data_IF_866522866149
#
_entry.id   IF_866522866149
#
_cell.length_a   1.000
_cell.length_b   1.000
_cell.length_c   1.000
_cell.angle_alpha   90.00
_cell.angle_beta   90.00
_cell.angle_gamma   90.00
#
_symmetry.space_group_name_H-M   'P 1'
#
loop_
_entity.id
_entity.type
_entity.pdbx_description
1 polymer ?
#
# COMPACT_ATOMS: atom_id res chain seq x y z
N UNK A 1 -23.80 -7.44 -2.79
CA UNK A 1 -23.31 -6.88 -1.25
C UNK A 1 -22.83 -8.15 -0.92
N UNK A 2 -21.42 -8.24 -1.39
CA UNK A 2 -20.78 -9.04 -0.94
C UNK A 2 -19.17 -8.02 -0.54
N UNK A 3 -19.86 -7.36 0.25
CA UNK A 3 -18.47 -6.50 1.25
C UNK A 3 -18.15 -6.76 2.63
N UNK A 4 -16.59 -6.97 3.03
CA UNK A 4 -16.71 -7.27 3.96
C UNK A 4 -16.39 -8.76 4.85
N UNK A 5 -15.54 -9.40 4.78
CA UNK A 5 -14.86 -10.46 5.62
C UNK A 5 -13.70 -9.59 6.05
N UNK A 6 -14.12 -8.82 7.00
CA UNK A 6 -12.89 -8.05 8.14
C UNK A 6 -12.75 -9.62 8.47
N UNK A 7 -11.64 -9.51 8.43
CA UNK A 7 -10.67 -9.71 9.09
C UNK A 7 -10.03 -9.02 10.76
N UNK A 8 -10.43 -9.62 11.51
CA UNK A 8 -10.50 -8.55 13.08
C UNK A 8 -8.97 -8.70 13.38
N UNK A 9 -8.12 -7.60 14.04
CA UNK A 9 -6.44 -7.58 14.24
C UNK A 9 -6.43 -8.98 15.21
N UNK A 10 -6.91 -9.56 16.05
CA UNK A 10 -6.87 -10.98 16.82
C UNK A 10 -7.17 -11.90 15.93
N UNK A 11 -7.65 -12.31 14.49
CA UNK A 11 -7.67 -13.37 14.35
C UNK A 11 -6.07 -13.08 13.13
N UNK A 12 -5.43 -12.03 12.76
CA UNK A 12 -3.97 -12.14 12.18
C UNK A 12 -2.94 -12.50 13.05
N UNK A 13 -3.07 -12.42 14.64
CA UNK A 13 -2.57 -12.81 15.83
C UNK A 13 -2.68 -14.04 16.03
N UNK A 14 -3.21 -15.04 15.67
CA UNK A 14 -3.57 -16.43 15.84
C UNK A 14 -3.42 -17.35 14.79
N UNK A 15 -2.36 -17.01 14.37
CA UNK A 15 -1.59 -18.03 13.45
C UNK A 15 -0.40 -18.52 14.02
N UNK A 16 -0.14 -20.00 13.90
CA UNK A 16 0.59 -20.84 14.03
C UNK A 16 2.06 -20.28 14.54
N UNK A 17 2.67 -20.81 15.63
CA UNK A 17 4.47 -20.78 15.67
C UNK A 17 4.60 -22.02 14.46
N UNK A 18 4.38 -22.19 13.66
CA UNK A 18 4.53 -23.11 12.07
C UNK A 18 5.85 -22.42 11.72
N UNK A 19 6.52 -23.10 10.24
CA UNK A 19 7.53 -22.80 9.35
C UNK A 19 6.66 -21.12 8.91
N UNK A 20 7.85 -20.47 8.52
CA UNK A 20 7.61 -19.00 8.03
C UNK A 20 6.67 -19.10 6.17
N UNK A 21 6.14 -18.04 6.28
CA UNK A 21 5.21 -17.83 5.00
C UNK A 21 6.30 -17.55 3.79
N UNK A 22 6.35 -18.38 2.84
CA UNK A 22 7.45 -17.91 1.36
C UNK A 22 6.72 -16.31 1.24
N UNK A 23 7.32 -15.70 0.76
CA UNK A 23 6.91 -14.27 0.62
C UNK A 23 8.36 -14.00 -0.72
N UNK A 24 6.97 -13.17 -1.94
CA UNK A 24 7.76 -12.74 -2.83
C UNK A 24 7.09 -10.85 -3.07
N UNK A 25 8.59 -10.12 -2.93
CA UNK A 25 8.45 -8.99 -3.50
C UNK A 25 7.85 -8.42 -5.36
N UNK A 26 6.71 -7.95 -5.38
CA UNK A 26 6.51 -7.57 -7.16
C UNK A 26 7.31 -6.46 -7.01
N UNK A 27 8.12 -6.06 -7.99
CA UNK A 27 9.10 -4.90 -8.32
C UNK A 27 10.28 -4.94 -7.50
N UNK A 28 11.80 -4.53 -8.11
CA UNK A 28 13.05 -4.63 -7.38
C UNK A 28 13.34 -3.23 -7.77
N UNK A 29 12.28 -2.36 -7.49
CA UNK A 29 12.84 -0.72 -7.42
C UNK A 29 12.90 -0.65 -5.92
N UNK A 30 13.16 0.69 -5.97
CA UNK A 30 13.35 1.52 -4.46
C UNK A 30 12.39 0.79 -3.61
N UNK A 31 10.89 1.33 -3.67
CA UNK A 31 9.91 0.62 -2.88
C UNK A 31 9.39 -0.60 -3.01
N UNK A 32 10.40 -2.05 -3.68
CA UNK A 32 10.58 -3.10 -3.70
C UNK A 32 11.48 -3.52 -2.02
N UNK A 33 13.05 -2.41 -2.34
CA UNK A 33 13.67 -2.58 -1.00
C UNK A 33 13.18 -2.31 0.28
N UNK A 34 12.30 -1.13 0.52
CA UNK A 34 11.44 -0.81 1.73
C UNK A 34 11.02 -1.39 2.12
N UNK A 35 10.07 -2.31 1.31
CA UNK A 35 9.50 -3.83 1.75
C UNK A 35 10.19 -4.61 2.09
N UNK A 36 11.59 -5.14 1.56
CA UNK A 36 12.21 -5.84 2.15
C UNK A 36 12.91 -5.63 3.54
N UNK A 37 13.62 -4.72 3.87
CA UNK A 37 13.79 -3.66 4.71
C UNK A 37 12.57 -4.47 5.87
N UNK A 38 11.40 -3.72 5.50
CA UNK A 38 10.29 -3.70 6.31
C UNK A 38 9.77 -5.29 6.30
N UNK A 39 9.73 -6.63 5.67
CA UNK A 39 10.01 -7.97 6.00
C UNK A 39 11.30 -8.24 7.15
N UNK A 40 12.54 -7.59 7.31
CA UNK A 40 12.96 -8.29 8.04
C UNK A 40 13.05 -8.07 9.37
N UNK A 41 11.68 -7.53 10.23
CA UNK A 41 11.23 -6.85 11.28
C UNK A 41 9.78 -7.77 11.92
N UNK A 42 9.25 -8.54 10.87
CA UNK A 42 8.09 -9.43 10.37
C UNK A 42 8.34 -10.64 10.41
N UNK A 43 8.36 -11.91 11.58
CA UNK A 43 9.28 -12.61 12.02
C UNK A 43 8.16 -13.88 11.05
N UNK A 44 6.58 -13.43 10.34
CA UNK A 44 5.97 -14.36 10.00
C UNK A 44 6.58 -14.97 8.84
N UNK A 45 7.24 -14.12 7.71
CA UNK A 45 7.64 -13.76 6.40
C UNK A 45 9.04 -14.75 6.20
N UNK A 46 9.19 -14.69 5.28
CA UNK A 46 10.60 -15.38 4.57
C UNK A 46 10.55 -14.67 3.22
N UNK A 47 11.40 -13.83 2.83
CA UNK A 47 11.81 -13.49 1.25
C UNK A 47 12.13 -14.30 0.65
N UNK A 48 11.61 -14.93 -0.34
CA UNK A 48 12.37 -15.53 -0.96
C UNK A 48 13.20 -14.90 -2.15
N UNK A 49 12.45 -13.62 -2.72
CA UNK A 49 13.60 -12.98 -4.07
C UNK A 49 12.66 -11.96 -4.64
N UNK A 50 12.33 -11.44 -5.51
CA UNK A 50 11.62 -10.21 -6.10
C UNK A 50 11.37 -11.30 -7.27
N UNK A 51 10.20 -10.78 -8.02
CA UNK A 51 9.67 -10.53 -9.81
C UNK A 51 9.74 -9.31 -10.03
N UNK A 52 10.20 -9.14 -11.26
CA UNK A 52 9.96 -8.07 -12.02
C UNK A 52 10.19 -8.04 -13.51
N UNK A 53 9.50 -7.05 -14.44
CA UNK A 53 9.10 -7.30 -15.52
C UNK A 53 10.49 -6.34 -16.68
N UNK A 54 10.99 -5.56 -15.63
CA UNK A 54 11.85 -5.20 -16.24
C UNK A 54 13.59 -5.69 -17.07
N UNK A 55 13.16 -6.34 -17.97
CA UNK A 55 14.96 -6.96 -18.58
C UNK A 55 16.29 -6.82 -18.21
N UNK A 56 16.42 -5.78 -17.77
CA UNK A 56 17.67 -5.27 -16.93
C UNK A 56 18.15 -6.31 -15.35
N UNK A 57 17.01 -6.75 -14.97
CA UNK A 57 16.73 -7.21 -13.42
C UNK A 57 16.89 -8.40 -13.50
N UNK A 58 16.26 -9.30 -14.53
CA UNK A 58 16.92 -10.66 -14.55
C UNK A 58 17.58 -11.30 -14.44
N UNK A 59 17.93 -12.28 -13.81
CA UNK A 59 19.16 -12.76 -13.35
C UNK A 59 19.94 -12.11 -12.80
N UNK A 60 19.39 -10.81 -11.89
CA UNK A 60 20.03 -10.01 -11.13
C UNK A 60 20.09 -10.48 -9.50
N UNK A 61 20.47 -10.31 -8.50
CA UNK A 61 19.98 -10.22 -7.12
C UNK A 61 19.84 -8.68 -6.61
N UNK A 62 18.93 -8.33 -5.83
CA UNK A 62 18.66 -7.47 -5.06
C UNK A 62 18.71 -7.93 -3.49
N UNK A 63 19.80 -7.15 -2.72
CA UNK A 63 19.31 -7.10 -1.40
C UNK A 63 19.79 -8.84 -1.33
N UNK A 64 20.90 -9.41 -1.86
CA UNK A 64 21.12 -10.90 -1.42
C UNK A 64 19.94 -11.96 -1.83
N UNK A 65 18.99 -11.22 -2.50
CA UNK A 65 18.17 -12.34 -3.13
C UNK A 65 17.86 -12.23 -4.54
N UNK A 66 17.56 -13.37 -5.01
CA UNK A 66 17.26 -13.87 -6.51
C UNK A 66 16.62 -12.75 -6.69
N UNK A 67 16.58 -12.16 -8.24
CA UNK A 67 15.29 -11.99 -8.98
C UNK A 67 14.63 -12.83 -9.44
N UNK A 68 13.37 -13.79 -9.25
CA UNK A 68 12.76 -15.22 -9.59
C UNK A 68 12.85 -14.86 -11.09
N UNK A 69 12.33 -13.90 -11.81
CA UNK A 69 11.71 -13.69 -12.72
C UNK A 69 10.93 -13.05 -13.29
N UNK A 70 10.17 -12.60 -14.50
CA UNK A 70 8.85 -11.97 -14.33
C UNK A 70 7.69 -11.79 -13.79
N UNK A 71 7.07 -11.14 -13.50
CA UNK A 71 5.63 -11.04 -13.24
C UNK A 71 4.51 -12.46 -13.63
N UNK A 72 5.04 -12.71 -15.00
CA UNK A 72 4.12 -13.52 -15.18
C UNK A 72 4.43 -15.26 -14.55
N UNK A 73 5.69 -15.31 -14.07
CA UNK A 73 6.04 -16.08 -13.46
C UNK A 73 5.31 -16.97 -11.79
N UNK A 74 4.55 -15.88 -11.43
CA UNK A 74 3.76 -16.04 -10.50
C UNK A 74 2.47 -16.73 -10.85
N UNK A 75 2.08 -16.78 -12.16
CA UNK A 75 0.58 -17.58 -12.39
C UNK A 75 0.84 -18.62 -12.20
N UNK A 76 2.28 -19.27 -12.30
CA UNK A 76 2.04 -20.80 -12.60
C UNK A 76 2.67 -21.14 -11.04
N UNK A 77 3.21 -20.61 -9.79
CA UNK A 77 2.97 -21.08 -8.75
C UNK A 77 2.49 -22.26 -8.11
N UNK A 78 2.96 -23.12 -7.67
CA UNK A 78 1.76 -24.68 -6.68
C UNK A 78 2.11 -24.50 -5.11
N UNK A 79 2.38 -23.92 -4.79
CA UNK A 79 2.41 -23.17 -3.23
C UNK A 79 2.34 -22.17 -2.84
N UNK A 80 1.79 -21.96 -1.31
CA UNK A 80 0.92 -20.73 -0.85
C UNK A 80 2.41 -19.64 -0.42
N UNK A 81 1.84 -18.78 -1.48
CA UNK A 81 2.89 -17.51 -1.63
C UNK A 81 2.34 -16.18 -0.96
N UNK A 82 3.25 -15.45 -0.10
CA UNK A 82 2.75 -14.38 -0.04
C UNK A 82 3.17 -13.18 -0.73
N UNK A 83 2.28 -12.28 -1.59
CA UNK A 83 2.91 -11.34 -2.47
C UNK A 83 2.68 -10.04 -1.82
N UNK A 84 3.78 -9.20 -2.16
CA UNK A 84 3.78 -8.12 -1.34
C UNK A 84 4.07 -7.25 -2.88
N UNK A 85 3.17 -6.09 -3.43
CA UNK A 85 3.48 -5.31 -4.48
C UNK A 85 4.32 -4.05 -3.72
N UNK A 86 5.38 -4.18 -4.54
CA UNK A 86 6.48 -3.38 -4.34
C UNK A 86 6.57 -1.85 -5.35
N UNK A 87 5.41 -1.39 -5.59
CA UNK A 87 4.91 -0.59 -7.04
C UNK A 87 4.22 0.56 -6.53
N UNK A 88 4.80 1.90 -6.60
CA UNK A 88 4.10 2.82 -5.97
C UNK A 88 2.92 3.20 -7.50
N UNK A 89 2.99 3.20 -8.46
CA UNK A 89 1.50 3.66 -9.15
C UNK A 89 0.75 2.87 -8.88
N UNK A 90 -0.24 3.86 -8.63
CA UNK A 90 -1.64 2.89 -8.47
C UNK A 90 -2.29 2.17 -9.62
N UNK A 91 -1.78 2.49 -10.59
CA UNK A 91 -2.62 1.83 -11.62
C UNK A 91 -1.75 0.54 -12.20
N UNK A 92 -0.37 0.55 -12.12
CA UNK A 92 0.08 -0.43 -12.18
C UNK A 92 -0.12 -1.47 -11.38
N UNK A 93 -0.05 -1.27 -9.71
CA UNK A 93 -0.94 -2.14 -8.81
C UNK A 93 -1.66 -2.67 -9.03
N UNK A 94 -2.75 -2.40 -9.48
CA UNK A 94 -4.06 -2.72 -10.02
C UNK A 94 -4.62 -3.99 -11.14
N UNK A 95 -3.15 -3.25 -11.81
CA UNK A 95 -3.20 -3.99 -13.27
C UNK A 95 -2.58 -5.36 -12.86
N UNK A 96 -1.33 -5.60 -11.78
CA UNK A 96 -0.59 -6.64 -11.51
C UNK A 96 -1.60 -7.57 -10.58
N UNK A 97 -2.45 -6.82 -9.89
CA UNK A 97 -3.02 -7.86 -9.12
C UNK A 97 -4.09 -8.45 -9.63
N UNK A 98 -5.08 -7.81 -10.77
CA UNK A 98 -6.39 -8.40 -11.58
C UNK A 98 -5.09 -9.26 -12.64
N UNK A 99 -3.95 -9.56 -12.95
CA UNK A 99 -2.97 -10.34 -13.58
C UNK A 99 -3.12 -11.66 -12.67
N UNK A 100 -2.53 -11.50 -11.56
CA UNK A 100 -1.83 -12.43 -11.05
C UNK A 100 -3.04 -12.92 -9.76
N UNK A 101 -3.98 -12.26 -9.71
CA UNK A 101 -5.30 -12.83 -8.68
C UNK A 101 -5.81 -14.14 -9.05
N UNK A 102 -5.78 -14.57 -10.27
CA UNK A 102 -6.69 -15.96 -10.51
C UNK A 102 -5.62 -17.46 -9.93
N UNK A 103 -4.13 -16.92 -9.77
CA UNK A 103 -3.63 -18.03 -9.36
C UNK A 103 -4.34 -18.18 -6.97
N UNK A 104 -5.12 -18.81 -7.27
CA UNK A 104 -5.31 -19.20 -5.61
C UNK A 104 -4.43 -19.54 -4.41
N UNK A 105 -3.05 -20.02 -4.82
CA UNK A 105 -2.41 -20.12 -4.04
C UNK A 105 -1.39 -18.96 -3.57
N UNK A 106 -1.96 -17.73 -4.51
CA UNK A 106 -1.09 -16.61 -4.35
C UNK A 106 -1.89 -16.09 -2.89
N UNK A 107 -1.29 -15.52 -1.74
CA UNK A 107 -2.28 -14.68 -1.03
C UNK A 107 -1.47 -13.10 -0.64
N UNK A 108 -2.36 -12.20 -0.58
CA UNK A 108 -2.24 -10.88 -0.47
C UNK A 108 -2.40 -10.66 1.14
N UNK A 109 -1.51 -10.52 1.80
CA UNK A 109 -1.56 -10.03 3.20
C UNK A 109 -1.22 -8.60 3.68
N UNK A 110 -1.93 -7.97 4.56
CA UNK A 110 -1.52 -6.90 5.11
C UNK A 110 0.18 -6.96 5.66
N UNK A 111 1.13 -5.96 5.41
CA UNK A 111 2.24 -6.17 5.28
C UNK A 111 2.32 -4.64 6.82
N UNK A 112 2.52 -4.88 7.84
CA UNK A 112 2.31 -4.00 9.29
C UNK A 112 3.39 -3.80 9.91
N UNK A 113 4.16 -2.96 9.75
CA UNK A 113 5.54 -2.43 10.77
C UNK A 113 5.47 -3.02 11.45
N UNK A 114 6.15 -3.65 12.65
CA UNK A 114 5.92 -3.20 14.52
C UNK A 114 5.65 -2.37 15.04
N UNK A 115 6.34 -1.02 14.73
CA UNK A 115 6.32 0.46 14.80
C UNK A 115 5.24 0.70 14.37
N UNK A 116 3.83 0.97 13.42
CA UNK A 116 2.97 1.40 12.83
C UNK A 116 2.24 1.24 14.14
N UNK A 117 1.49 2.35 14.66
CA UNK A 117 0.39 2.52 15.53
C UNK A 117 -0.98 2.61 15.27
N UNK A 118 -1.54 1.40 15.57
CA UNK A 118 -2.96 0.94 14.88
C UNK A 118 -3.61 1.23 15.76
N UNK A 119 -4.53 1.97 15.94
CA UNK A 119 -5.81 2.29 16.64
C UNK A 119 -7.00 1.42 16.75
N UNK A 120 -8.12 2.30 17.38
CA UNK A 120 -9.34 1.29 17.47
C UNK A 120 -9.79 1.59 16.89
N UNK A 121 -11.24 0.26 16.37
CA UNK A 121 -11.52 -0.42 14.99
C UNK A 121 -11.04 0.14 13.39
N UNK A 122 -9.91 0.34 13.79
CA UNK A 122 -8.80 0.08 11.63
C UNK A 122 -9.19 -0.88 11.71
N UNK A 123 -10.12 -0.80 10.31
CA UNK A 123 -10.02 -1.55 9.30
C UNK A 123 -9.45 -1.79 8.31
N UNK A 124 -9.08 -2.96 8.08
CA UNK A 124 -7.82 -2.81 6.65
C UNK A 124 -8.51 -3.90 6.04
N UNK A 125 -9.09 -3.47 4.18
CA UNK A 125 -8.91 -4.61 2.99
C UNK A 125 -7.64 -5.55 3.44
N UNK A 126 -7.50 -6.03 1.90
CA UNK A 126 -6.57 -6.67 1.67
C UNK A 126 -4.55 -6.20 0.91
N UNK A 127 -3.90 -6.72 1.20
CA UNK A 127 -2.68 -6.33 0.35
C UNK A 127 -2.39 -4.43 0.44
N UNK A 128 -2.33 -4.25 2.14
CA UNK A 128 -1.93 -2.93 2.06
C UNK A 128 -0.43 -2.67 2.95
N UNK A 129 0.49 -1.82 2.68
CA UNK A 129 1.91 -1.71 3.30
C UNK A 129 1.66 -0.31 4.22
N UNK A 130 1.59 -1.32 5.58
CA UNK A 130 2.27 0.08 6.50
C UNK A 130 3.20 0.42 7.22
N UNK A 131 3.90 1.38 6.36
CA UNK A 131 5.41 1.36 6.69
C UNK A 131 5.46 1.58 8.48
N UNK A 132 6.97 1.53 8.54
CA UNK A 132 7.16 2.18 10.36
C UNK A 132 6.77 3.18 9.89
N UNK A 133 6.59 3.33 11.71
CA UNK A 133 6.14 4.73 12.28
C UNK A 133 4.48 5.28 11.64
N UNK A 134 4.22 4.82 11.02
CA UNK A 134 2.74 5.17 10.82
C UNK A 134 1.79 5.09 11.83
N UNK A 135 0.71 5.84 11.75
CA UNK A 135 -0.44 5.84 12.89
C UNK A 135 -1.90 6.04 12.43
N UNK A 136 -2.52 5.22 13.03
CA UNK A 136 -4.18 4.91 12.40
C UNK A 136 -4.47 5.63 14.03
N UNK A 137 -5.48 6.59 13.60
CA UNK A 137 -5.93 6.73 15.33
C UNK A 137 -7.21 5.96 15.49
N UNK A 138 -8.48 6.45 15.13
CA UNK A 138 -9.84 5.38 15.63
C UNK A 138 -10.45 5.55 14.25
N UNK A 139 -11.45 4.57 14.30
CA UNK A 139 -12.51 4.50 13.16
C UNK A 139 -12.09 4.55 11.75
N UNK A 140 -10.56 4.19 11.47
CA UNK A 140 -10.63 4.30 10.34
C UNK A 140 -10.52 3.03 9.64
N UNK A 141 -10.68 3.41 7.63
CA UNK A 141 -11.05 2.50 7.30
C UNK A 141 -10.26 2.25 5.98
N UNK A 142 -9.45 1.26 5.52
CA UNK A 142 -8.58 1.26 4.27
C UNK A 142 -9.08 0.43 3.67
N UNK A 143 -9.20 0.37 1.90
CA UNK A 143 -9.54 -0.36 1.14
C UNK A 143 -8.41 -1.25 0.91
N UNK A 144 -8.57 -1.67 -0.30
CA UNK A 144 -7.24 -2.59 -0.52
C UNK A 144 -6.40 -1.77 -1.38
N UNK A 145 -4.63 -2.57 -1.32
CA UNK A 145 -3.43 -2.36 -2.01
C UNK A 145 -2.80 -0.72 -1.53
N UNK A 146 -3.37 -0.36 -0.57
CA UNK A 146 -2.63 1.09 -0.26
C UNK A 146 -1.25 1.14 0.61
N UNK A 147 -0.63 1.97 -0.53
CA UNK A 147 0.83 2.03 0.53
C UNK A 147 1.15 3.25 1.43
N UNK A 148 0.99 3.27 2.66
CA UNK A 148 0.58 4.21 3.49
C UNK A 148 2.54 4.18 3.74
N UNK A 149 3.06 5.33 3.63
CA UNK A 149 4.70 4.76 3.65
C UNK A 149 5.14 5.93 5.13
N UNK A 150 6.50 5.75 5.55
CA UNK A 150 7.17 6.11 6.65
C UNK A 150 6.68 7.52 7.32
N UNK A 151 6.19 7.52 8.50
CA UNK A 151 6.15 8.12 9.33
C UNK A 151 4.65 8.90 9.01
N UNK A 152 3.96 8.79 8.25
CA UNK A 152 2.65 9.18 7.87
C UNK A 152 1.65 8.85 9.08
N UNK A 153 0.55 9.48 8.77
CA UNK A 153 -0.89 9.93 9.88
C UNK A 153 -2.34 9.93 9.31
N UNK A 154 -2.61 9.32 9.84
CA UNK A 154 -4.12 9.16 8.94
C UNK A 154 -5.17 8.89 10.86
N UNK A 155 -5.79 10.66 10.52
CA UNK A 155 -6.67 11.11 11.67
C UNK A 155 -7.84 9.97 11.84
N UNK A 156 -8.95 10.18 13.01
CA UNK A 156 -10.35 9.59 13.44
C UNK A 156 -10.98 9.72 11.97
N UNK A 157 -12.24 8.51 11.77
CA UNK A 157 -13.27 8.68 11.44
C UNK A 157 -12.98 8.59 9.91
N UNK A 158 -11.33 8.21 9.42
CA UNK A 158 -11.14 8.68 7.78
C UNK A 158 -11.30 7.47 6.96
N UNK A 159 -11.62 7.62 5.77
CA UNK A 159 -12.12 6.87 4.94
C UNK A 159 -11.17 6.37 3.79
N UNK A 160 -10.49 5.64 3.64
CA UNK A 160 -9.70 5.45 2.37
C UNK A 160 -9.76 4.25 1.30
N UNK A 161 -10.22 5.11 0.01
CA UNK A 161 -10.39 3.79 -1.18
C UNK A 161 -9.16 2.97 -1.32
N UNK A 162 -8.87 2.41 -2.58
CA UNK A 162 -8.33 1.35 -3.31
C UNK A 162 -6.93 1.85 -3.59
N UNK A 163 -6.14 1.30 -4.09
CA UNK A 163 -4.68 1.46 -4.68
C UNK A 163 -3.89 2.50 -4.49
N UNK A 164 -4.14 3.58 -3.25
CA UNK A 164 -3.52 4.72 -2.90
C UNK A 164 -2.00 4.34 -2.65
N UNK A 165 -1.53 5.48 -3.14
CA UNK A 165 -0.38 5.62 -2.61
C UNK A 165 0.39 6.94 -1.68
N UNK A 166 0.36 6.93 -0.87
CA UNK A 166 0.60 7.99 0.35
C UNK A 166 2.18 7.72 0.83
N UNK A 167 2.51 8.63 0.23
CA UNK A 167 3.99 8.87 0.19
C UNK A 167 4.64 9.45 1.97
N UNK A 168 5.98 9.62 1.75
CA UNK A 168 5.88 9.49 3.55
C UNK A 168 5.92 11.18 4.37
N UNK A 169 5.70 11.09 5.38
CA UNK A 169 5.24 12.09 6.26
C UNK A 169 3.94 13.01 5.82
N UNK A 170 3.10 12.57 5.19
CA UNK A 170 1.69 12.50 4.58
C UNK A 170 0.75 12.92 5.81
N UNK A 171 0.18 13.50 6.27
CA UNK A 171 -0.31 13.63 7.73
C UNK A 171 -2.17 14.11 6.88
N UNK A 172 -2.85 13.42 6.57
CA UNK A 172 -4.18 13.22 6.47
C UNK A 172 -4.92 13.32 8.05
N UNK A 173 -6.02 14.46 8.25
CA UNK A 173 -6.97 14.75 9.36
C UNK A 173 -8.04 13.96 9.63
N UNK A 174 -8.88 13.76 10.75
CA UNK A 174 -9.83 13.36 10.81
C UNK A 174 -11.21 13.56 9.70
N UNK A 175 -12.21 12.73 9.61
CA UNK A 175 -13.26 12.88 8.74
C UNK A 175 -13.04 13.17 7.31
N UNK A 176 -11.61 12.60 6.68
CA UNK A 176 -11.52 12.80 5.17
C UNK A 176 -11.97 11.86 4.45
N UNK A 177 -12.23 11.41 3.19
CA UNK A 177 -13.04 10.55 2.67
C UNK A 177 -11.93 10.84 1.18
N UNK A 178 -11.01 10.05 1.26
CA UNK A 178 -10.12 9.94 -0.28
C UNK A 178 -10.43 8.69 -0.79
N UNK A 179 -10.90 9.23 -2.08
CA UNK A 179 -11.04 8.20 -2.64
C UNK A 179 -9.86 7.17 -3.54
N UNK A 180 -10.24 5.90 -4.64
CA UNK A 180 -8.93 5.31 -5.55
C UNK A 180 -7.97 5.77 -5.82
N UNK A 181 -6.80 5.09 -6.12
CA UNK A 181 -5.78 5.66 -7.05
C UNK A 181 -5.40 7.12 -7.04
N UNK A 182 -5.19 7.36 -5.85
CA UNK A 182 -4.17 8.99 -5.13
C UNK A 182 -3.04 8.78 -5.25
N UNK A 183 -2.13 9.40 -5.54
CA UNK A 183 -0.81 9.91 -5.11
C UNK A 183 -0.69 11.43 -4.37
N UNK A 184 -0.38 10.67 -3.08
CA UNK A 184 -0.10 11.78 -2.00
C UNK A 184 1.26 11.90 -1.99
N UNK A 185 1.61 13.45 -2.58
CA UNK A 185 3.52 13.46 -2.63
C UNK A 185 4.06 13.70 -0.75
N UNK A 186 4.98 13.67 -1.25
CA UNK A 186 5.48 13.61 0.40
C UNK A 186 5.69 14.81 1.43
N UNK A 187 5.25 15.00 2.18
CA UNK A 187 4.48 15.81 3.32
C UNK A 187 3.74 16.56 3.28
N UNK A 188 2.62 16.19 2.20
CA UNK A 188 0.87 16.74 2.29
C UNK A 188 0.64 16.26 3.64
N UNK A 189 -0.31 17.98 3.68
CA UNK A 189 -1.06 17.71 4.53
C UNK A 189 -2.26 18.16 4.30
N UNK A 190 -3.15 17.43 4.89
CA UNK A 190 -4.78 17.68 4.30
C UNK A 190 -5.67 17.61 5.43
N UNK A 191 -6.67 18.58 5.71
CA UNK A 191 -7.23 18.95 6.48
C UNK A 191 -8.34 18.46 6.68
N UNK A 192 -9.17 18.24 8.08
CA UNK A 192 -10.41 17.41 8.67
C UNK A 192 -11.54 17.58 7.50
N UNK A 193 -12.44 16.97 7.41
CA UNK A 193 -13.97 17.31 6.54
C UNK A 193 -13.57 17.65 5.04
N UNK A 194 -12.75 16.51 4.28
CA UNK A 194 -12.64 16.92 2.86
C UNK A 194 -12.91 15.69 2.53
N UNK A 195 -13.17 15.91 1.15
CA UNK A 195 -13.77 14.72 -0.03
C UNK A 195 -12.24 15.03 -0.52
N UNK A 196 -11.42 14.15 -1.48
CA UNK A 196 -11.07 13.93 -2.21
C UNK A 196 -11.29 12.61 -3.20
N UNK A 197 -11.73 13.17 -4.55
CA UNK A 197 -12.07 12.13 -5.40
C UNK A 197 -10.91 11.06 -6.22
N UNK A 198 -11.17 10.11 -7.11
CA UNK A 198 -10.04 9.04 -7.75
C UNK A 198 -9.08 10.03 -8.36
N UNK A 199 -7.70 8.91 -8.47
CA UNK A 199 -6.94 9.42 -9.71
C UNK A 199 -6.55 10.56 -9.42
N UNK A 200 -6.33 10.98 -8.32
CA UNK A 200 -5.53 12.36 -8.39
C UNK A 200 -3.97 12.19 -8.06
N UNK A 201 -3.19 13.25 -8.27
CA UNK A 201 -2.05 13.66 -7.64
C UNK A 201 -2.35 14.59 -7.18
N UNK A 202 -0.81 14.71 -6.29
CA UNK A 202 -1.26 16.11 -4.33
C UNK A 202 0.38 16.29 -4.53
N UNK A 203 0.96 17.27 -5.07
CA UNK A 203 2.49 17.49 -5.26
C UNK A 203 2.93 17.35 -4.03
N UNK A 204 4.08 17.09 -3.68
CA UNK A 204 5.19 17.10 -2.31
C UNK A 204 4.81 18.81 -1.36
N UNK A 205 4.88 19.07 -0.34
CA UNK A 205 4.67 19.49 0.76
C UNK A 205 3.43 20.68 0.49
N UNK A 206 2.33 19.71 -0.04
CA UNK A 206 1.12 20.22 -0.76
C UNK A 206 0.04 20.83 0.43
N UNK A 207 -0.59 21.63 0.95
CA UNK A 207 -1.67 22.11 1.69
C UNK A 207 -2.61 22.16 1.14
N UNK A 208 -3.60 20.40 1.29
CA UNK A 208 -4.80 20.86 1.15
C UNK A 208 -5.73 20.94 2.34
N UNK A 209 -6.76 22.66 1.52
CA UNK A 209 -7.60 23.16 2.61
C UNK A 209 -9.57 23.12 2.13
N UNK A 210 -9.05 22.66 0.25
CA UNK A 210 -10.97 21.82 0.31
C UNK A 210 -10.89 20.92 -0.57
N UNK A 211 -12.02 20.71 -0.94
CA UNK A 211 -12.62 19.49 -1.97
C UNK A 211 -11.77 19.49 -3.27
N UNK A 212 -11.31 17.87 -3.34
CA UNK A 212 -10.53 17.78 -4.84
C UNK A 212 -11.55 16.81 -5.93
N UNK A 213 -11.91 17.25 -6.86
CA UNK A 213 -12.47 16.53 -8.00
C UNK A 213 -11.33 15.12 -8.47
N UNK A 214 -12.20 14.41 -9.28
CA UNK A 214 -11.40 13.44 -9.89
C UNK A 214 -10.39 13.59 -10.81
N UNK A 215 -9.27 13.12 -11.07
CA UNK A 215 -8.74 13.38 -12.31
C UNK A 215 -7.75 14.43 -12.10
N UNK A 216 -6.88 15.20 -11.34
CA UNK A 216 -6.43 16.20 -11.01
C UNK A 216 -4.65 16.46 -10.73
N UNK A 217 -4.33 17.01 -11.02
CA UNK A 217 -2.76 17.39 -10.00
C UNK A 217 -2.76 18.44 -9.80
N UNK A 218 -2.84 18.84 -8.60
CA UNK A 218 -2.88 19.68 -7.46
C UNK A 218 -1.74 20.10 -6.68
N UNK A 219 -0.91 20.87 -6.59
CA UNK A 219 0.59 21.78 -6.19
C UNK A 219 -0.05 22.73 -5.12
N UNK A 220 0.79 22.74 -4.14
CA UNK A 220 1.22 24.03 -3.47
C UNK A 220 0.21 24.46 -2.30
N UNK A 221 0.85 25.35 -1.50
CA UNK A 221 0.53 26.22 0.45
C UNK A 221 -0.45 27.16 -0.07
N UNK A 222 -1.65 27.07 0.04
CA UNK A 222 -2.80 26.28 -0.33
C UNK A 222 -2.94 25.18 -1.70
N UNK A 223 -3.39 24.10 -1.81
CA UNK A 223 -3.44 23.59 -3.10
C UNK A 223 -3.92 24.36 -4.42
N UNK A 224 -3.67 24.20 -5.63
CA UNK A 224 -4.23 24.34 -6.54
C UNK A 224 -3.99 23.46 -7.70
N UNK A 225 -5.45 23.28 -8.82
CA UNK A 225 -5.32 22.86 -9.89
C UNK A 225 -4.05 23.16 -10.71
N UNK A 226 -3.37 22.72 -10.88
CA UNK A 226 -2.55 22.43 -12.53
C UNK A 226 -2.81 21.74 -13.58
N UNK A 227 -3.37 20.43 -13.63
CA UNK A 227 -3.59 20.36 -14.39
C UNK A 227 -4.84 18.91 -14.52
N UNK A 228 -5.38 18.38 -15.21
CA UNK A 228 -6.80 17.70 -15.59
C UNK A 228 -6.39 16.79 -16.22
N UNK A 229 -6.98 15.47 -16.51
CA UNK A 229 -6.96 14.32 -17.59
C UNK A 229 -8.23 14.09 -17.11
N UNK A 230 -8.53 13.68 -18.39
CA UNK A 230 -10.61 12.48 -18.53
C UNK A 230 -10.07 11.76 -18.22
#
# INVERSE_FOLDING_TARGET
>A
NNWLKTLSLLQMLRINRGSKVKAIIVGAGGFGKEIAFLLQSVSRYELAGFVDDSLKMQNQELLEKPILGTIDSLIELDEETAIFLGIASPDIKEKIYQKINKNNKLIFPNLVAPSALVGINVQLGIGNILMPYTTYTADVVLGNFNMINIGSTIGHDTQIGNYNSIFPSVNISGHVILGDKNEIGVGTKIIQNLRIGNTNIIGAGSVVIKNINNNTKNVGVPTKVIERWD
#
